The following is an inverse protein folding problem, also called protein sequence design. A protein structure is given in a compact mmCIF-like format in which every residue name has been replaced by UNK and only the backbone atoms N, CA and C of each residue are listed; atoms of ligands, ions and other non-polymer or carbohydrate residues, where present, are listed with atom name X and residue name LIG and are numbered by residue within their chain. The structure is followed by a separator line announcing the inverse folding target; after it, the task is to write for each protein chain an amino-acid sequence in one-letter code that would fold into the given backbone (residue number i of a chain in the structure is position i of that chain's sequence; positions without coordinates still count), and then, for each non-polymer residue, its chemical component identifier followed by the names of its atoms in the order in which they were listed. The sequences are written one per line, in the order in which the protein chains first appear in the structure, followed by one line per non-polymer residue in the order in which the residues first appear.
data_IF_975309467480
#
_entry.id   IF_975309467480
#
_cell.length_a   1.000
_cell.length_b   1.000
_cell.length_c   1.000
_cell.angle_alpha   90.00
_cell.angle_beta   90.00
_cell.angle_gamma   90.00
#
_symmetry.space_group_name_H-M   'P 1'
#
loop_
_entity.id
_entity.type
_entity.pdbx_description
1 polymer ?
#
# COMPACT_ATOMS: atom_id res chain seq x y z
N UNK A 1 -9.12 18.51 -0.04
CA UNK A 1 -8.73 16.68 -0.74
C UNK A 1 -8.31 16.85 -2.30
N UNK A 2 -7.17 16.74 -3.37
CA UNK A 2 -7.63 16.65 -4.43
C UNK A 2 -8.16 14.93 -4.87
N UNK A 3 -9.00 14.84 -5.86
CA UNK A 3 -9.54 13.67 -6.03
C UNK A 3 -7.95 13.05 -6.54
N UNK A 4 -8.63 11.76 -5.71
CA UNK A 4 -7.90 10.41 -6.29
C UNK A 4 -6.66 10.50 -5.17
N UNK A 5 -6.39 11.50 -4.17
CA UNK A 5 -5.32 10.80 -3.28
C UNK A 5 -5.84 10.37 -1.93
N UNK A 6 -4.79 9.94 -1.72
CA UNK A 6 -5.20 8.74 0.27
C UNK A 6 -3.68 8.93 0.11
N UNK A 7 -3.29 10.25 1.31
CA UNK A 7 -1.82 10.69 1.66
C UNK A 7 -1.54 9.89 3.07
N UNK A 8 -2.24 9.73 3.68
CA UNK A 8 -2.06 8.43 5.08
C UNK A 8 -3.01 7.23 4.65
N UNK A 9 -1.94 6.29 5.92
CA UNK A 9 -2.91 4.59 5.70
C UNK A 9 -4.29 4.91 6.17
N UNK A 10 -4.33 6.06 7.30
CA UNK A 10 -5.89 5.93 7.51
C UNK A 10 -6.41 6.77 6.77
N UNK A 11 -6.21 7.80 5.57
CA UNK A 11 -7.05 8.57 4.98
C UNK A 11 -6.52 9.96 5.59
N UNK A 12 -6.65 10.23 6.55
CA UNK A 12 -6.39 11.44 7.15
C UNK A 12 -6.17 11.25 8.80
N UNK A 13 -5.48 12.41 9.15
CA UNK A 13 -4.81 12.35 10.53
C UNK A 13 -5.29 11.91 11.83
N UNK A 14 -6.90 12.23 11.46
CA UNK A 14 -7.87 11.27 13.03
C UNK A 14 -8.82 9.97 12.20
N UNK A 15 -7.77 9.47 11.43
CA UNK A 15 -7.42 7.87 11.27
C UNK A 15 -9.59 7.50 10.62
N UNK A 16 -10.43 8.74 10.34
CA UNK A 16 -11.21 8.08 10.03
C UNK A 16 -11.72 7.23 8.81
N UNK A 17 -10.94 6.88 7.51
CA UNK A 17 -10.51 5.89 6.56
C UNK A 17 -11.69 6.80 5.44
N UNK A 18 -12.43 7.77 5.96
CA UNK A 18 -13.52 8.53 5.12
C UNK A 18 -12.98 7.98 3.46
N UNK A 19 -13.67 7.87 2.43
CA UNK A 19 -13.46 8.09 1.32
C UNK A 19 -14.35 9.49 0.49
N UNK A 20 -14.92 10.03 1.74
CA UNK A 20 -15.32 11.33 1.13
C UNK A 20 -15.13 12.08 -0.06
N UNK A 21 -15.37 12.18 -1.16
CA UNK A 21 -15.13 12.36 -2.54
C UNK A 21 -15.49 11.33 -3.48
N UNK A 22 -15.30 10.33 -3.16
CA UNK A 22 -16.04 9.20 -4.81
C UNK A 22 -16.77 9.12 -4.51
N UNK A 23 -16.53 8.63 -6.55
CA UNK A 23 -18.15 9.15 -7.45
C UNK A 23 -18.30 7.47 -7.35
N UNK A 24 -17.66 6.40 -6.42
CA UNK A 24 -18.52 5.01 -6.38
C UNK A 24 -19.36 5.27 -5.25
N UNK A 25 -20.60 5.24 -5.73
CA UNK A 25 -22.09 4.87 -4.58
C UNK A 25 -22.54 3.65 -4.82
N UNK A 26 -23.74 3.32 -3.88
CA UNK A 26 -24.63 2.17 -3.94
C UNK A 26 -25.23 2.09 -5.29
N UNK A 27 -25.71 2.95 -5.91
CA UNK A 27 -25.79 2.76 -7.57
C UNK A 27 -25.01 2.64 -8.82
N UNK A 28 -23.63 2.44 -8.54
CA UNK A 28 -23.11 2.16 -9.74
C UNK A 28 -21.86 1.07 -9.18
N UNK A 29 -21.98 0.52 -7.65
CA UNK A 29 -20.82 -0.07 -7.45
C UNK A 29 -21.02 -1.40 -8.38
N UNK A 30 -22.14 -1.81 -8.61
CA UNK A 30 -22.45 -3.64 -9.47
C UNK A 30 -21.64 -2.87 -10.96
N UNK A 31 -21.10 -1.93 -11.10
CA UNK A 31 -19.82 -1.86 -12.95
C UNK A 31 -18.74 -2.12 -12.10
N UNK A 32 -18.24 -1.71 -11.42
CA UNK A 32 -17.26 -2.46 -11.44
C UNK A 32 -16.35 -3.39 -11.88
N UNK A 33 -14.81 -3.21 -11.98
CA UNK A 33 -13.72 -4.41 -12.49
C UNK A 33 -12.99 -3.78 -12.14
N UNK A 34 -11.87 -5.33 -12.10
CA UNK A 34 -10.73 -4.80 -11.93
C UNK A 34 -9.88 -3.91 -12.97
N UNK A 35 -9.18 -2.65 -13.11
CA UNK A 35 -8.99 -1.43 -13.92
C UNK A 35 -7.03 -2.57 -14.34
N UNK A 36 -6.55 -2.94 -13.25
CA UNK A 36 -4.75 -3.30 -13.08
C UNK A 36 -4.86 -4.33 -12.11
N UNK A 37 -4.24 -5.41 -12.03
CA UNK A 37 -3.38 -5.83 -11.03
C UNK A 37 -1.79 -5.94 -10.85
N UNK A 38 -1.16 -5.67 -9.86
CA UNK A 38 0.29 -6.06 -9.20
C UNK A 38 0.48 -7.25 -8.53
N UNK A 39 1.44 -7.75 -9.26
CA UNK A 39 2.08 -9.29 -8.27
C UNK A 39 3.12 -8.95 -7.35
N UNK A 40 2.73 -8.40 -6.23
CA UNK A 40 3.87 -8.68 -5.17
C UNK A 40 4.37 -9.85 -4.97
N UNK A 41 5.56 -10.10 -4.98
CA UNK A 41 7.07 -10.95 -4.46
C UNK A 41 7.14 -11.07 -3.39
N UNK A 42 6.92 -10.97 -2.29
CA UNK A 42 7.19 -10.34 -0.68
C UNK A 42 6.26 -11.59 -0.37
N UNK A 43 7.31 -12.49 0.41
CA UNK A 43 6.55 -14.05 0.96
C UNK A 43 6.10 -13.74 2.60
N UNK A 44 6.14 -14.35 3.35
CA UNK A 44 5.35 -14.59 4.71
C UNK A 44 6.75 -15.17 5.24
N UNK A 45 7.19 -15.19 6.16
CA UNK A 45 7.95 -16.02 7.45
C UNK A 45 8.06 -17.24 7.41
N UNK A 46 9.16 -18.06 7.16
CA UNK A 46 8.75 -19.77 7.82
C UNK A 46 7.75 -19.59 9.21
N UNK A 47 6.88 -20.31 8.69
CA UNK A 47 5.90 -20.57 9.97
C UNK A 47 4.86 -19.51 10.43
N UNK A 48 4.96 -18.27 9.87
CA UNK A 48 3.78 -17.46 9.39
C UNK A 48 2.79 -17.53 8.56
N UNK A 49 1.56 -17.66 8.46
CA UNK A 49 0.44 -17.64 7.91
C UNK A 49 0.60 -17.21 6.63
N UNK A 50 0.81 -17.23 5.44
CA UNK A 50 0.99 -16.21 4.40
C UNK A 50 -0.60 -15.50 4.26
N UNK A 51 -1.58 -16.04 4.73
CA UNK A 51 -2.64 -15.60 4.15
C UNK A 51 -3.34 -14.13 5.74
N UNK A 52 -4.13 -13.11 5.58
CA UNK A 52 -3.97 -12.47 6.52
C UNK A 52 -3.11 -11.82 7.01
N UNK A 53 -1.81 -11.74 6.62
CA UNK A 53 -0.83 -11.70 7.04
C UNK A 53 -0.60 -9.90 6.44
N UNK A 54 -0.79 -9.79 5.52
CA UNK A 54 -0.76 -8.55 4.52
C UNK A 54 -1.56 -7.41 4.76
N UNK A 55 -1.30 -6.27 6.03
CA UNK A 55 -1.75 -5.15 6.25
C UNK A 55 -2.10 -4.29 5.91
N UNK A 56 -0.83 -3.96 5.10
CA UNK A 56 -0.36 -2.66 4.25
C UNK A 56 -1.70 -2.50 3.48
N UNK A 57 -1.44 -0.77 3.74
CA UNK A 57 -2.48 0.23 3.29
C UNK A 57 -1.74 0.58 2.07
N UNK A 58 -2.20 0.62 1.15
CA UNK A 58 -1.60 1.26 0.15
C UNK A 58 -1.92 2.95 0.31
N UNK A 59 -0.47 3.78 -0.08
CA UNK A 59 -0.33 5.18 -0.17
C UNK A 59 -1.25 5.53 -1.48
N UNK A 60 -1.50 6.60 -1.92
CA UNK A 60 -1.88 7.11 -3.23
C UNK A 60 -1.56 8.70 -3.09
N UNK A 61 -0.21 9.46 -3.19
CA UNK A 61 0.40 10.26 -3.84
C UNK A 61 1.00 10.71 -5.05
N UNK A 62 0.16 11.90 -5.86
CA UNK A 62 0.77 12.70 -6.83
C UNK A 62 1.03 11.49 -7.93
N UNK A 63 -0.64 10.56 -8.35
CA UNK A 63 -0.25 9.79 -9.30
C UNK A 63 0.28 8.72 -9.16
N UNK A 64 1.02 8.31 -7.77
CA UNK A 64 1.74 7.29 -7.69
C UNK A 64 1.23 6.74 -6.48
N UNK A 65 1.40 5.23 -6.37
CA UNK A 65 0.56 4.25 -5.53
C UNK A 65 1.88 3.47 -4.59
N UNK A 66 2.37 3.88 -3.42
CA UNK A 66 3.07 3.15 -2.44
C UNK A 66 2.49 2.19 -1.69
N UNK A 67 3.16 1.15 -2.14
CA UNK A 67 2.91 0.16 -1.55
C UNK A 67 3.88 -0.82 -0.55
N UNK A 68 3.89 -1.45 0.55
CA UNK A 68 5.12 -2.28 0.76
C UNK A 68 4.24 -4.23 1.44
N UNK A 69 5.21 -4.82 0.65
CA UNK A 69 5.08 -6.23 0.85
C UNK A 69 5.50 -6.61 2.42
N UNK A 70 5.25 -8.23 2.60
CA UNK A 70 5.79 -9.52 3.40
C UNK A 70 7.05 -9.12 3.35
N UNK A 71 8.13 -9.69 2.24
CA UNK A 71 9.87 -9.04 2.25
C UNK A 71 10.38 -7.49 3.06
N UNK A 72 9.39 -6.73 3.10
CA UNK A 72 10.29 -5.12 3.02
C UNK A 72 10.32 -4.63 2.05
N UNK A 73 9.38 -4.81 1.12
CA UNK A 73 10.11 -4.69 0.10
C UNK A 73 8.63 -3.47 -0.75
N UNK A 74 9.24 -1.98 -1.27
CA UNK A 74 8.25 -1.28 -1.43
C UNK A 74 8.48 -1.00 -3.08
N UNK A 75 7.23 -0.75 -3.13
CA UNK A 75 6.66 -0.29 -4.47
C UNK A 75 5.87 0.93 -5.01
N UNK A 76 7.10 1.53 -6.30
CA UNK A 76 5.94 2.48 -6.72
C UNK A 76 5.28 2.51 -7.59
N UNK A 77 4.11 2.14 -7.78
CA UNK A 77 3.29 1.94 -8.96
C UNK A 77 2.67 3.47 -9.69
N UNK A 78 2.63 3.56 -11.44
CA UNK A 78 1.62 4.35 -12.17
C UNK A 78 -0.04 3.99 -11.20
N UNK A 79 -0.32 5.20 -10.34
CA UNK A 79 -1.84 4.65 -10.60
C UNK A 79 -3.11 4.57 -11.60
N UNK A 80 -2.19 5.22 -12.81
CA UNK A 80 -2.94 4.98 -13.86
C UNK A 80 -3.34 3.82 -14.57
N UNK A 81 -1.96 3.01 -14.92
CA UNK A 81 -1.54 1.74 -15.38
C UNK A 81 -0.90 0.61 -14.39
N UNK A 82 -0.69 0.55 -12.82
CA UNK A 82 -0.38 -0.05 -12.22
C UNK A 82 1.17 -0.70 -12.40
N UNK A 83 1.95 0.18 -13.95
CA UNK A 83 3.31 0.01 -14.00
C UNK A 83 3.97 -0.09 -12.55
N UNK A 84 5.05 -0.39 -13.14
CA UNK A 84 6.54 -0.71 -11.53
C UNK A 84 7.18 1.05 -12.00
N UNK A 85 6.89 1.97 -11.47
CA UNK A 85 8.32 2.96 -11.36
C UNK A 85 9.51 2.70 -11.02
N UNK A 86 9.15 2.30 -9.57
CA UNK A 86 10.74 1.57 -9.04
C UNK A 86 10.26 0.96 -7.66
N UNK A 87 11.13 -0.06 -7.35
CA UNK A 87 10.63 -0.56 -6.54
C UNK A 87 12.50 -0.07 -5.29
N UNK A 88 11.87 -0.81 -3.59
CA UNK A 88 13.25 -0.92 -2.96
C UNK A 88 12.60 -2.11 -2.46
N UNK A 89 14.36 -2.82 -2.52
CA UNK A 89 14.03 -4.55 -1.71
C UNK A 89 14.95 -4.54 -0.84
N UNK A 90 14.24 -5.39 0.45
CA UNK A 90 15.02 -5.43 0.89
C UNK A 90 15.22 -6.75 1.72
N UNK A 91 13.93 -7.44 1.18
CA UNK A 91 14.33 -9.43 0.75
C UNK A 91 14.13 -9.73 2.40
N UNK A 92 13.59 -9.33 3.38
CA UNK A 92 13.43 -9.33 4.75
C UNK A 92 12.08 -9.59 5.23
N UNK A 93 11.83 -10.73 5.79
CA UNK A 93 10.29 -10.85 6.36
C UNK A 93 10.14 -10.50 7.57
N UNK A 94 9.49 -10.31 8.12
CA UNK A 94 8.95 -9.68 9.86
C UNK A 94 8.22 -11.32 10.29
N UNK A 95 9.22 -11.45 11.38
CA UNK A 95 9.01 -12.55 12.26
C UNK A 95 8.20 -12.32 13.51
N UNK A 96 7.73 -11.37 13.49
CA UNK A 96 7.71 -11.25 15.49
C UNK A 96 5.88 -10.82 15.52
N UNK A 97 5.10 -10.70 14.37
CA UNK A 97 3.57 -10.97 14.53
C UNK A 97 3.12 -10.37 13.18
N UNK A 98 1.85 -9.64 13.27
CA UNK A 98 0.94 -9.20 12.17
C UNK A 98 2.03 -8.33 10.90
N UNK A 99 2.31 -8.80 9.92
CA UNK A 99 2.77 -7.98 9.25
C UNK A 99 2.70 -6.84 8.74
N UNK A 100 3.55 -5.84 7.92
CA UNK A 100 3.66 -4.28 7.93
C UNK A 100 2.60 -3.96 7.56
N UNK A 101 2.26 -2.64 8.40
CA UNK A 101 0.88 -1.56 8.38
C UNK A 101 1.04 -0.85 7.44
N UNK A 102 2.44 -1.19 6.37
CA UNK A 102 2.31 0.13 5.02
C UNK A 102 3.14 0.90 5.25
N UNK A 103 3.62 1.72 4.29
CA UNK A 103 4.33 2.97 3.83
C UNK A 103 3.67 4.15 4.48
N UNK A 104 4.60 5.24 4.99
CA UNK A 104 4.34 6.43 5.28
C UNK A 104 4.61 7.21 4.17
N UNK A 105 4.28 8.40 3.87
CA UNK A 105 4.82 9.92 2.36
C UNK A 105 4.74 11.01 3.37
N UNK A 106 6.14 11.73 3.30
CA UNK A 106 5.98 12.57 3.73
C UNK A 106 7.25 13.65 3.15
N UNK A 107 7.04 15.07 3.00
CA UNK A 107 8.19 15.78 2.24
C UNK A 107 9.09 15.53 1.18
N UNK A 108 8.15 14.62 0.54
CA UNK A 108 9.06 13.34 -1.57
C UNK A 108 9.82 12.43 -0.61
N UNK A 109 9.49 11.67 0.42
CA UNK A 109 10.16 10.84 0.78
C UNK A 109 9.05 9.89 1.57
N UNK A 110 9.19 8.31 0.99
CA UNK A 110 8.98 7.01 1.24
C UNK A 110 9.40 6.30 2.29
N UNK A 111 8.62 5.95 3.84
CA UNK A 111 9.13 5.64 5.04
C UNK A 111 8.04 4.40 5.10
N UNK A 112 8.98 3.18 5.51
CA UNK A 112 8.85 1.77 5.56
C UNK A 112 9.23 0.88 6.59
N UNK A 113 8.90 0.02 7.28
CA UNK A 113 9.54 -0.58 8.67
C UNK A 113 10.37 -1.41 7.84
N UNK A 114 11.44 -1.77 8.27
CA UNK A 114 12.23 -2.82 7.72
C UNK A 114 12.91 -3.58 9.78
N UNK A 115 13.16 -4.54 8.98
CA UNK A 115 13.71 -5.76 10.40
C UNK A 115 15.19 -4.92 10.85
N UNK A 116 15.87 -4.56 10.00
CA UNK A 116 16.74 -3.72 9.94
C UNK A 116 16.79 -2.28 10.07
N UNK A 117 18.02 -1.76 11.08
CA UNK A 117 18.25 0.05 11.06
C UNK A 117 18.81 -0.15 9.67
N UNK A 118 18.29 1.31 9.10
CA UNK A 118 19.35 1.89 7.58
C UNK A 118 20.88 2.58 8.31
#
# INVERSE_FOLDING_TARGET
MRSGAWLYPNGDLANTRDATGSTISAANVSRLSPAWTFKLSGKAAVGVRPYGSLTSNPIVENGVVYVQDLDSNIYALSLATGELEWEYRCNQPEKSGPGRNGVAVAEGKVYGLTPTAA
#
